data_IF_155740483510
#
_entry.id   IF_155740483510
#
_cell.length_a   1.000
_cell.length_b   1.000
_cell.length_c   1.000
_cell.angle_alpha   90.00
_cell.angle_beta   90.00
_cell.angle_gamma   90.00
#
_symmetry.space_group_name_H-M   'P 1'
#
loop_
_entity.id
_entity.type
_entity.pdbx_description
1 polymer ?
#
# COMPACT_ATOMS: atom_id res chain seq x y z
N UNK A 1 -9.04 -0.22 -5.80
CA UNK A 1 -8.82 -2.34 -5.48
C UNK A 1 -8.29 -2.42 -6.73
N UNK A 2 -8.79 -2.71 -7.80
CA UNK A 2 -8.33 -3.46 -8.88
C UNK A 2 -6.92 -3.21 -9.26
N UNK A 3 -6.10 -2.21 -9.66
CA UNK A 3 -4.83 -1.82 -9.48
C UNK A 3 -3.97 -3.18 -8.91
N UNK A 4 -3.94 -2.64 -7.39
CA UNK A 4 -3.82 -4.07 -7.09
C UNK A 4 -3.36 -5.20 -6.87
N UNK A 5 -4.91 -5.80 -6.58
CA UNK A 5 -5.35 -7.10 -6.96
C UNK A 5 -4.91 -7.70 -8.11
N UNK A 6 -4.79 -6.81 -9.47
CA UNK A 6 -4.58 -7.47 -10.93
C UNK A 6 -2.94 -7.89 -10.83
N UNK A 7 -2.23 -6.78 -10.43
CA UNK A 7 -1.16 -6.63 -10.15
C UNK A 7 -0.69 -7.85 -9.16
N UNK A 8 -0.58 -7.91 -8.22
CA UNK A 8 -0.25 -8.75 -7.12
C UNK A 8 -0.80 -10.43 -7.30
N UNK A 9 -1.85 -10.61 -8.75
CA UNK A 9 -2.51 -11.85 -8.70
C UNK A 9 -1.72 -12.35 -10.08
N UNK A 10 -2.00 -11.84 -10.90
CA UNK A 10 -1.63 -12.02 -12.18
C UNK A 10 -0.52 -11.10 -12.85
N UNK A 11 0.56 -10.10 -12.10
CA UNK A 11 1.40 -9.48 -12.44
C UNK A 11 2.70 -9.48 -13.26
N UNK A 12 3.03 -11.10 -13.36
CA UNK A 12 4.18 -12.16 -13.67
C UNK A 12 3.54 -12.60 -14.93
N UNK A 13 2.22 -12.58 -15.33
CA UNK A 13 2.01 -13.32 -16.55
C UNK A 13 1.84 -11.99 -17.55
N UNK A 14 1.37 -10.84 -17.53
CA UNK A 14 1.66 -9.39 -18.00
C UNK A 14 2.58 -8.94 -18.37
N UNK A 15 2.35 -8.44 -19.79
CA UNK A 15 4.00 -7.74 -20.54
C UNK A 15 4.63 -6.61 -19.86
N UNK A 16 5.18 -6.64 -19.76
CA UNK A 16 5.90 -4.74 -18.86
C UNK A 16 4.81 -3.73 -19.51
N UNK A 17 4.78 -3.51 -20.66
CA UNK A 17 3.83 -2.39 -21.52
C UNK A 17 2.55 -2.49 -20.53
N UNK A 18 1.69 -3.08 -20.63
CA UNK A 18 0.69 -3.27 -20.09
C UNK A 18 0.77 -3.27 -17.96
N UNK A 19 1.63 -3.77 -17.42
CA UNK A 19 2.19 -2.88 -16.05
C UNK A 19 1.99 -1.74 -16.39
N UNK A 20 3.14 -1.14 -17.01
CA UNK A 20 3.48 0.61 -17.17
C UNK A 20 1.99 1.22 -17.91
N UNK A 21 1.18 0.89 -18.26
CA UNK A 21 -0.11 1.84 -18.64
C UNK A 21 -0.96 1.88 -17.58
N UNK A 22 -0.95 0.55 -16.95
CA UNK A 22 -1.77 0.11 -15.59
C UNK A 22 -1.17 1.69 -14.53
N UNK A 23 -0.02 1.54 -14.05
CA UNK A 23 1.23 2.17 -13.41
C UNK A 23 0.67 3.62 -13.46
N UNK A 24 0.88 3.84 -15.12
CA UNK A 24 0.57 5.45 -15.64
C UNK A 24 -0.63 6.15 -15.28
N UNK A 25 -1.94 4.73 -15.38
CA UNK A 25 -3.37 5.34 -15.14
C UNK A 25 -3.14 5.66 -13.14
N UNK A 26 -2.53 4.48 -12.47
CA UNK A 26 -2.85 4.51 -11.38
C UNK A 26 -2.33 6.03 -10.74
N UNK A 27 -0.79 6.08 -11.16
CA UNK A 27 -0.30 7.09 -11.08
C UNK A 27 -0.98 8.89 -11.05
N UNK A 28 -1.46 9.12 -12.76
CA UNK A 28 -2.52 10.27 -12.38
C UNK A 28 -3.86 10.16 -12.25
N UNK A 29 -4.32 9.21 -12.15
CA UNK A 29 -5.58 9.59 -11.80
C UNK A 29 -6.25 8.86 -10.52
N UNK A 30 -5.03 7.78 -9.61
CA UNK A 30 -5.63 7.39 -8.33
C UNK A 30 -4.65 7.78 -7.33
N UNK A 31 -3.32 7.74 -7.44
CA UNK A 31 -2.21 8.38 -6.42
C UNK A 31 -2.53 9.41 -6.16
N UNK A 32 -2.05 10.20 -4.84
CA UNK A 32 -2.08 11.01 -4.34
C UNK A 32 -0.67 11.23 -3.33
N UNK A 33 -0.13 12.44 -3.23
CA UNK A 33 1.22 12.34 -2.24
C UNK A 33 1.01 11.76 -0.98
N UNK A 34 -0.15 11.76 -0.15
CA UNK A 34 -0.38 11.15 0.90
C UNK A 34 -1.56 10.16 1.06
N UNK A 35 -2.25 10.16 0.11
CA UNK A 35 -3.01 8.86 0.40
C UNK A 35 -3.27 8.19 -1.19
N UNK A 36 -4.48 7.84 -1.68
CA UNK A 36 -5.17 7.55 -3.09
C UNK A 36 -6.82 7.32 -3.05
N UNK A 37 -6.98 7.62 -4.44
CA UNK A 37 -8.13 7.46 -4.54
C UNK A 37 -9.06 6.53 -5.16
N UNK A 38 -10.17 5.95 -4.40
CA UNK A 38 -10.96 4.65 -4.68
C UNK A 38 -10.95 4.48 -6.71
N UNK A 39 -11.74 5.77 -6.82
CA UNK A 39 -12.04 6.44 -8.14
C UNK A 39 -11.52 7.76 -8.73
N UNK A 40 -11.31 7.41 -9.99
CA UNK A 40 -10.74 8.78 -10.80
C UNK A 40 -11.92 9.75 -10.90
N UNK A 41 -11.62 11.40 -10.74
CA UNK A 41 -12.62 12.24 -10.64
C UNK A 41 -13.18 12.21 -12.13
N UNK A 42 -12.58 11.79 -13.28
CA UNK A 42 -13.15 11.73 -14.37
C UNK A 42 -14.52 10.70 -15.01
N UNK A 43 -14.34 9.54 -13.62
CA UNK A 43 -15.62 8.83 -13.80
C UNK A 43 -16.82 9.66 -13.59
N UNK A 44 -17.65 8.95 -14.03
CA UNK A 44 -19.09 9.41 -14.24
C UNK A 44 -20.06 9.54 -12.56
N UNK A 45 -19.46 8.66 -11.69
CA UNK A 45 -20.11 7.77 -10.40
C UNK A 45 -19.46 9.13 -9.45
N UNK A 46 -18.33 9.84 -9.42
CA UNK A 46 -17.78 10.97 -8.93
C UNK A 46 -19.31 11.73 -8.20
N UNK A 47 -20.22 11.84 -8.80
CA UNK A 47 -21.62 12.53 -8.32
C UNK A 47 -22.70 11.70 -7.39
N UNK A 48 -22.39 10.03 -7.65
CA UNK A 48 -23.09 9.25 -7.09
C UNK A 48 -23.22 9.07 -4.98
N UNK A 49 -21.50 9.41 -5.10
CA UNK A 49 -21.88 9.18 -3.40
C UNK A 49 -20.53 9.78 -3.34
N UNK A 50 -19.97 10.66 -1.83
CA UNK A 50 -19.59 11.23 -1.48
C UNK A 50 -18.02 10.54 -0.04
N UNK A 51 -18.71 9.02 -0.08
CA UNK A 51 -18.28 8.34 0.98
C UNK A 51 -16.52 8.06 0.46
N UNK A 52 -15.82 8.03 1.30
CA UNK A 52 -14.20 8.35 0.88
C UNK A 52 -13.60 6.79 0.57
N UNK A 53 -14.21 5.91 1.12
CA UNK A 53 -13.37 4.41 1.40
C UNK A 53 -14.01 3.96 0.06
N UNK A 54 -14.53 4.48 -0.96
CA UNK A 54 -15.05 4.02 -2.42
C UNK A 54 -14.99 5.22 -3.63
N UNK A 55 -14.79 6.20 -2.82
CA UNK A 55 -14.82 7.43 -3.92
C UNK A 55 -13.63 8.27 -4.63
N UNK A 56 -13.75 9.28 -4.89
CA UNK A 56 -12.50 10.10 -5.37
C UNK A 56 -12.45 11.25 -4.44
N UNK A 57 -13.18 10.99 -3.02
CA UNK A 57 -12.40 11.90 -2.06
C UNK A 57 -11.56 11.14 -1.50
N UNK A 58 -11.41 10.00 -1.86
CA UNK A 58 -10.33 8.75 -0.51
C UNK A 58 -10.32 7.90 -1.01
N UNK A 59 -9.95 6.33 -0.33
CA UNK A 59 -10.02 4.82 -0.20
C UNK A 59 -9.85 3.92 0.88
N UNK A 60 -10.24 3.45 0.57
CA UNK A 60 -10.50 1.85 2.15
C UNK A 60 -9.01 1.60 2.24
N UNK A 61 -8.76 1.64 3.55
CA UNK A 61 -7.71 1.84 4.27
C UNK A 61 -6.56 0.71 3.77
N UNK A 62 -7.14 -0.73 3.35
CA UNK A 62 -6.18 -1.45 2.95
C UNK A 62 -5.61 -1.25 1.24
N UNK A 63 -5.94 -0.50 0.84
CA UNK A 63 -6.17 0.19 -0.79
C UNK A 63 -4.75 0.36 -0.95
N UNK A 64 -4.43 1.69 -0.56
CA UNK A 64 -2.78 1.78 -0.71
C UNK A 64 -1.65 1.04 -0.51
N UNK A 65 -1.94 0.35 0.70
CA UNK A 65 -1.18 -0.97 1.01
C UNK A 65 -0.91 -1.99 -0.38
N UNK A 66 -1.86 -2.43 -0.56
CA UNK A 66 -2.05 -3.75 -1.84
C UNK A 66 -1.70 -2.47 -3.17
N UNK A 67 -1.76 -1.25 -3.47
CA UNK A 67 -1.58 -1.07 -4.22
C UNK A 67 0.42 -0.38 -4.26
N UNK A 68 0.84 0.06 -3.47
CA UNK A 68 2.22 -0.64 -2.58
C UNK A 68 2.74 -1.53 -3.19
N UNK A 69 1.86 -2.81 -2.46
CA UNK A 69 2.49 -4.28 -3.44
C UNK A 69 2.40 -4.62 -4.83
N UNK A 70 1.43 -4.03 -5.60
CA UNK A 70 1.36 -3.72 -7.25
C UNK A 70 2.41 -3.09 -7.92
N UNK A 71 2.72 -1.75 -6.84
CA UNK A 71 3.80 -0.85 -7.77
C UNK A 71 5.27 -1.73 -7.74
N UNK A 72 5.79 -2.50 -6.32
CA UNK A 72 6.93 -3.67 -6.71
C UNK A 72 6.61 -4.78 -7.32
N UNK A 73 5.27 -5.21 -7.64
CA UNK A 73 5.33 -6.30 -8.22
C UNK A 73 5.37 -5.42 -10.11
N UNK A 74 4.80 -4.70 -10.47
CA UNK A 74 5.31 -3.54 -11.86
C UNK A 74 6.77 -3.40 -11.76
N UNK A 75 7.73 -3.36 -10.60
CA UNK A 75 9.19 -3.12 -10.52
C UNK A 75 9.18 -1.34 -10.60
N UNK A 76 8.15 -0.93 -10.04
CA UNK A 76 8.31 0.24 -9.86
C UNK A 76 8.97 1.00 -8.37
N UNK A 77 10.18 -0.10 -7.91
CA UNK A 77 10.48 0.06 -6.39
C UNK A 77 10.28 1.60 -6.37
N UNK A 78 10.99 2.75 -6.86
CA UNK A 78 11.19 3.77 -6.36
C UNK A 78 10.07 4.61 -6.13
N UNK A 79 9.00 4.49 -6.70
CA UNK A 79 7.74 4.95 -6.76
C UNK A 79 7.09 4.53 -5.81
N UNK A 80 7.15 3.15 -5.04
CA UNK A 80 6.42 2.68 -4.04
C UNK A 80 7.07 3.42 -2.65
N UNK A 81 8.78 3.34 -3.10
CA UNK A 81 9.25 4.32 -1.33
C UNK A 81 9.00 5.31 -1.41
N UNK A 82 9.08 6.35 -2.44
CA UNK A 82 8.59 7.71 -2.51
C UNK A 82 7.36 7.82 -1.98
N UNK A 83 6.42 7.08 -2.25
CA UNK A 83 4.71 7.25 -2.06
C UNK A 83 4.97 6.76 -1.15
N UNK A 84 5.44 5.73 -0.18
CA UNK A 84 5.48 5.52 1.51
C UNK A 84 5.82 6.24 2.18
N UNK A 85 6.64 7.27 2.11
CA UNK A 85 6.97 8.53 2.73
C UNK A 85 6.04 9.57 2.90
N UNK A 86 4.74 9.54 2.39
CA UNK A 86 3.44 10.37 2.32
C UNK A 86 2.17 9.55 3.03
N UNK A 87 2.37 8.70 2.52
CA UNK A 87 1.44 7.07 3.37
C UNK A 87 1.44 7.16 4.87
N UNK A 88 2.70 7.27 5.39
CA UNK A 88 3.79 7.50 6.66
C UNK A 88 3.50 8.07 6.96
N UNK A 89 2.61 9.58 7.08
CA UNK A 89 2.61 10.86 7.64
C UNK A 89 1.19 10.23 7.95
N UNK A 90 0.28 9.88 7.46
CA UNK A 90 -1.34 9.56 7.35
C UNK A 90 -1.27 8.68 8.78
N UNK A 91 -0.40 8.22 8.93
CA UNK A 91 -0.29 6.88 10.27
C UNK A 91 -0.36 7.17 11.59
N UNK A 92 0.01 8.60 11.87
CA UNK A 92 0.43 9.79 13.14
C UNK A 92 -0.94 10.14 13.42
N UNK A 93 -2.37 9.61 13.02
CA UNK A 93 -3.13 9.63 13.68
C UNK A 93 -3.86 8.76 14.42
N UNK A 94 -3.14 7.91 14.78
CA UNK A 94 -3.41 6.59 15.95
C UNK A 94 -3.48 5.42 14.70
N UNK A 95 -4.74 4.19 14.94
CA UNK A 95 -5.06 3.23 14.33
C UNK A 95 -5.86 3.50 13.20
N UNK A 96 -5.53 2.79 11.87
CA UNK A 96 -6.27 3.61 10.57
C UNK A 96 -7.77 3.57 10.36
N UNK A 97 -8.81 4.43 10.36
CA UNK A 97 -9.93 4.79 10.02
C UNK A 97 -10.32 3.78 8.73
N UNK A 98 -11.20 3.28 8.61
CA UNK A 98 -11.67 3.03 6.91
C UNK A 98 -11.52 3.32 6.08
N UNK A 99 -11.60 4.80 5.72
CA UNK A 99 -10.96 5.33 4.89
C UNK A 99 -9.60 6.81 5.66
N UNK A 100 -9.14 7.58 4.48
CA UNK A 100 -8.69 9.14 4.85
C UNK A 100 -9.12 9.82 3.57
N UNK A 101 -9.23 11.09 3.83
CA UNK A 101 -9.53 12.16 2.60
C UNK A 101 -8.38 12.46 2.02
N UNK A 102 -8.34 12.12 0.57
CA UNK A 102 -7.09 13.06 0.16
C UNK A 102 -7.33 14.36 0.81
N UNK A 103 -5.86 14.49 0.60
CA UNK A 103 -5.60 16.02 0.42
C UNK A 103 -6.02 16.84 -0.54
N UNK A 104 -6.53 16.51 -1.51
CA UNK A 104 -7.29 17.18 -2.79
C UNK A 104 -8.90 17.55 -2.13
N UNK A 105 -9.52 16.98 -1.54
CA UNK A 105 -10.72 16.75 -1.36
C UNK A 105 -10.91 17.48 0.69
N UNK A 106 -10.05 17.36 0.96
CA UNK A 106 -9.89 17.80 2.78
C UNK A 106 -8.12 18.53 3.03
N UNK A 107 -8.12 19.23 3.34
CA UNK A 107 -7.00 19.99 3.95
C UNK A 107 -5.54 18.69 4.72
N UNK A 108 -5.00 18.72 4.43
CA UNK A 108 -4.30 17.51 5.53
C UNK A 108 -4.17 17.68 6.85
N UNK A 109 -3.57 16.81 7.70
CA UNK A 109 -3.39 17.12 8.92
C UNK A 109 -2.44 17.91 8.70
N UNK A 110 -1.79 18.87 10.76
CA UNK A 110 -0.87 19.47 10.76
C UNK A 110 0.38 18.88 10.32
N UNK A 111 0.23 18.00 10.13
CA UNK A 111 2.33 16.88 10.04
C UNK A 111 1.92 16.83 8.24
N UNK A 112 1.08 17.19 7.10
CA UNK A 112 1.15 17.05 6.26
C UNK A 112 0.55 15.28 5.59
N UNK A 113 -0.20 14.58 6.47
CA UNK A 113 -0.73 13.20 6.45
C UNK A 113 -2.10 13.99 5.71
N UNK A 114 -2.70 12.55 5.02
CA UNK A 114 -3.78 12.45 4.94
C UNK A 114 -5.12 12.48 5.46
N UNK A 115 -6.11 13.38 5.93
CA UNK A 115 -7.24 13.40 7.58
C UNK A 115 -7.95 12.04 7.33
N UNK A 116 -7.36 11.44 8.64
CA UNK A 116 -8.70 10.72 8.91
C UNK A 116 -10.06 10.79 8.46
N UNK A 117 -10.93 9.80 7.99
CA UNK A 117 -12.43 10.06 7.75
C UNK A 117 -13.17 9.63 9.31
N UNK A 118 -14.14 10.68 9.00
CA UNK A 118 -15.66 10.91 10.25
C UNK A 118 -16.34 9.50 10.04
N UNK A 119 -16.56 9.02 11.53
CA UNK A 119 -17.83 8.44 11.40
C UNK A 119 -19.19 9.49 11.45
N UNK A 120 -19.40 10.07 11.07
CA UNK A 120 -20.56 11.05 10.89
C UNK A 120 -21.02 11.12 9.36
N UNK A 121 -22.02 11.20 9.60
CA UNK A 121 -23.05 11.68 7.83
C UNK A 121 -22.23 12.79 7.59
N UNK A 122 -21.91 13.09 5.89
CA UNK A 122 -22.63 11.70 5.50
C UNK A 122 -21.36 11.07 5.15
N UNK A 123 -20.51 10.99 5.67
CA UNK A 123 -19.60 9.60 5.28
C UNK A 123 -19.19 8.41 6.03
N UNK A 124 -19.86 8.55 7.16
CA UNK A 124 -20.18 7.39 7.51
C UNK A 124 -19.03 6.38 7.60
N UNK A 125 -17.47 6.43 7.78
CA UNK A 125 -16.52 5.54 8.27
C UNK A 125 -16.41 5.18 9.32
N UNK A 126 -15.95 3.96 9.46
CA UNK A 126 -15.66 3.26 11.11
C UNK A 126 -14.22 4.16 11.20
N UNK A 127 -14.04 4.33 12.67
CA UNK A 127 -12.84 5.09 13.22
C UNK A 127 -12.01 4.56 13.45
N UNK A 128 -12.06 3.13 13.34
CA UNK A 128 -10.52 1.90 13.02
C UNK A 128 -11.50 0.82 12.48
N UNK A 129 -10.46 0.61 11.57
CA UNK A 129 -10.32 -0.49 10.77
C UNK A 129 -9.21 -1.72 10.42
N UNK A 130 -9.35 -3.23 11.16
CA UNK A 130 -8.43 -3.76 11.12
C UNK A 130 -7.35 -4.12 9.54
N UNK A 131 -8.37 -3.78 8.45
CA UNK A 131 -7.64 -3.87 7.19
C UNK A 131 -6.42 -3.06 7.23
N UNK A 132 -6.20 -1.66 8.08
CA UNK A 132 -5.48 -0.70 8.24
C UNK A 132 -3.78 -1.71 8.34
N UNK A 133 -4.25 -2.84 9.21
CA UNK A 133 -2.92 -4.12 9.17
C UNK A 133 -2.07 -4.16 7.78
N UNK A 134 -2.61 -4.12 6.64
CA UNK A 134 -2.31 -4.41 5.56
C UNK A 134 -0.40 -3.54 4.95
N UNK A 135 -0.62 -2.80 5.44
CA UNK A 135 0.94 -2.31 5.25
C UNK A 135 1.73 -3.00 5.90
N UNK A 136 1.66 -4.09 6.14
CA UNK A 136 2.71 -5.21 6.46
C UNK A 136 3.12 -5.89 5.67
N UNK A 137 2.38 -6.29 4.76
CA UNK A 137 2.39 -7.02 3.48
C UNK A 137 3.59 -6.32 2.38
N UNK A 138 3.33 -4.95 2.05
CA UNK A 138 4.40 -4.61 1.39
C UNK A 138 5.97 -4.58 2.21
N UNK A 139 6.20 -4.51 3.38
CA UNK A 139 6.95 -4.81 4.48
C UNK A 139 7.56 -6.13 3.56
N UNK A 140 6.95 -7.06 4.44
CA UNK A 140 7.65 -8.28 4.51
C UNK A 140 7.67 -9.44 3.04
N UNK A 141 6.45 -8.45 2.38
CA UNK A 141 6.35 -9.47 1.30
C UNK A 141 7.25 -9.21 0.45
N UNK A 142 7.02 -7.45 -0.07
CA UNK A 142 7.63 -6.59 -1.10
C UNK A 142 8.99 -6.58 -1.20
N UNK A 143 9.02 -5.35 0.16
CA UNK A 143 10.67 -5.16 0.22
C UNK A 143 11.37 -6.19 0.68
N UNK A 144 11.44 -6.74 1.61
CA UNK A 144 12.06 -7.56 2.65
C UNK A 144 11.82 -9.19 1.53
N UNK A 145 10.85 -9.27 0.68
CA UNK A 145 10.80 -10.70 -0.45
C UNK A 145 10.30 -11.63 0.28
N UNK A 146 9.91 -11.69 1.35
CA UNK A 146 9.87 -12.91 2.34
C UNK A 146 8.76 -13.92 1.75
N UNK A 147 9.31 -14.98 1.66
CA UNK A 147 7.96 -15.92 1.18
C UNK A 147 8.36 -17.47 1.53
N UNK A 148 7.40 -18.04 2.66
CA UNK A 148 7.47 -18.55 3.67
C UNK A 148 6.54 -19.66 3.47
N UNK A 149 7.33 -20.94 2.22
CA UNK A 149 6.37 -22.16 2.08
C UNK A 149 5.88 -23.41 2.97
N UNK A 150 5.35 -24.05 2.36
CA UNK A 150 4.87 -24.80 3.31
C UNK A 150 5.60 -26.03 3.55
N UNK A 151 6.13 -26.17 2.83
CA UNK A 151 7.32 -27.49 2.91
C UNK A 151 8.93 -27.21 3.52
N UNK A 152 8.75 -26.49 4.64
CA UNK A 152 9.95 -25.91 5.52
C UNK A 152 10.53 -25.36 4.46
N UNK A 153 10.54 -24.78 3.39
CA UNK A 153 11.48 -23.79 2.65
C UNK A 153 10.76 -22.44 2.94
N UNK A 154 11.76 -21.19 3.77
CA UNK A 154 11.41 -19.88 3.40
C UNK A 154 12.86 -18.93 2.35
N UNK A 155 12.06 -18.52 1.82
CA UNK A 155 13.27 -17.69 1.00
C UNK A 155 13.03 -16.07 0.93
N UNK A 156 13.99 -15.71 0.02
CA UNK A 156 13.55 -13.96 0.19
C UNK A 156 14.17 -13.40 -1.06
N UNK A 157 13.66 -12.47 -1.87
CA UNK A 157 14.08 -11.70 -3.25
C UNK A 157 13.75 -10.53 -2.41
N UNK A 158 14.34 -9.63 -1.69
CA UNK A 158 14.96 -8.08 -1.57
C UNK A 158 14.57 -7.22 -2.95
N UNK A 159 13.39 -6.40 -2.50
CA UNK A 159 13.82 -5.32 -3.72
C UNK A 159 13.82 -3.62 -3.37
N UNK A 160 15.10 -3.49 -2.42
CA UNK A 160 15.52 -2.43 -1.89
C UNK A 160 15.69 -1.18 -2.43
N UNK A 161 15.96 -0.98 -3.99
CA UNK A 161 16.05 -0.08 -4.39
C UNK A 161 16.57 1.04 -3.58
N UNK A 162 16.43 2.07 -2.93
CA UNK A 162 16.48 3.20 -3.03
C UNK A 162 16.65 2.86 -0.92
N UNK A 163 16.36 1.91 -0.37
CA UNK A 163 15.65 1.62 0.87
C UNK A 163 17.01 1.56 1.55
N UNK A 164 16.94 1.96 2.93
CA UNK A 164 18.39 1.65 3.51
C UNK A 164 18.90 0.24 3.44
N UNK A 165 19.67 -0.29 2.74
CA UNK A 165 21.46 -0.82 2.70
C UNK A 165 21.18 -1.75 3.78
N UNK A 166 21.22 -1.22 5.12
CA UNK A 166 21.64 -1.82 6.33
C UNK A 166 20.31 -2.59 6.87
N UNK A 167 19.00 -2.34 6.29
CA UNK A 167 17.27 -2.47 7.47
C UNK A 167 17.76 -3.93 7.31
N UNK A 168 16.93 -4.63 8.71
CA UNK A 168 16.75 -5.72 8.54
C UNK A 168 15.42 -6.14 9.15
N UNK A 169 14.97 -7.13 8.65
CA UNK A 169 13.86 -7.93 9.32
C UNK A 169 13.77 -8.56 10.68
N UNK A 170 13.91 -8.75 11.94
CA UNK A 170 14.18 -9.74 12.65
C UNK A 170 13.43 -10.45 12.91
N UNK A 171 13.46 -11.36 13.91
CA UNK A 171 12.53 -12.40 14.65
C UNK A 171 11.40 -12.97 13.71
N UNK A 172 11.71 -13.48 12.33
CA UNK A 172 10.37 -13.71 12.11
C UNK A 172 10.71 -15.48 12.46
N UNK A 173 9.59 -15.53 12.83
CA UNK A 173 9.34 -17.41 12.73
C UNK A 173 8.78 -17.84 12.03
N UNK A 174 9.53 -18.74 11.97
CA UNK A 174 8.97 -19.77 10.61
C UNK A 174 9.19 -21.35 11.06
N UNK A 175 7.92 -22.09 11.55
CA UNK A 175 8.20 -23.04 11.88
C UNK A 175 8.88 -23.61 12.93
N UNK A 176 8.87 -22.94 13.57
CA UNK A 176 10.23 -22.78 15.39
C UNK A 176 11.38 -22.52 15.04
N UNK A 177 11.58 -22.26 14.10
CA UNK A 177 12.88 -21.70 13.82
C UNK A 177 12.88 -19.76 13.57
N UNK A 178 14.01 -19.53 14.18
CA UNK A 178 14.15 -17.86 13.61
C UNK A 178 15.00 -17.60 12.75
N UNK A 179 14.58 -16.40 12.30
CA UNK A 179 15.46 -15.74 10.61
C UNK A 179 15.45 -14.14 10.66
N UNK A 180 16.20 -13.54 9.91
CA UNK A 180 16.40 -12.07 9.85
C UNK A 180 16.63 -12.19 8.36
N UNK A 181 15.98 -11.38 7.53
CA UNK A 181 15.44 -10.91 6.48
C UNK A 181 16.33 -9.46 6.25
N UNK A 182 17.01 -9.01 5.02
CA UNK A 182 17.63 -8.37 4.47
C UNK A 182 18.08 -8.12 3.50
N UNK A 183 18.79 -7.05 3.20
CA UNK A 183 19.00 -6.58 1.34
C UNK A 183 20.09 -8.54 0.57
N UNK A 184 20.60 -8.93 1.58
CA UNK A 184 20.91 -10.23 1.00
C UNK A 184 20.46 -11.42 0.99
N UNK A 185 18.86 -11.25 1.16
CA UNK A 185 18.09 -12.44 1.32
C UNK A 185 17.99 -12.78 3.15
N UNK A 186 17.40 -13.90 3.05
CA UNK A 186 16.95 -14.49 4.76
C UNK A 186 17.93 -15.64 4.89
N UNK A 187 18.09 -15.70 6.01
CA UNK A 187 19.01 -16.28 7.27
C UNK A 187 18.72 -16.99 8.59
N UNK A 188 18.71 -18.13 8.47
CA UNK A 188 18.77 -18.55 10.54
C UNK A 188 19.55 -17.79 11.11
N UNK A 189 18.80 -17.93 12.20
CA UNK A 189 19.69 -16.98 13.59
C UNK A 189 19.71 -17.84 14.62
#
# INVERSE_FOLDING_TARGET
YDFGTTLMNIGDMMPASQKKEMVAFFQRELQTPTWMRALSTKDLDVTFSIRPDHQWTGAYCSWPALALSGLFVAGETDIAFEWMKGLAKSSMQGPYAQAHFTETFLEPESNGGATKCTSDPPYINDWACVSGCNYLEPIVDSIFGVNAGLFGEITAKPQFGKFDANAELRNINYQGKKYTAGKNGIRAV
#
